data_IF_908295377505
#
_entry.id   IF_908295377505
#
_cell.length_a   1.000
_cell.length_b   1.000
_cell.length_c   1.000
_cell.angle_alpha   90.00
_cell.angle_beta   90.00
_cell.angle_gamma   90.00
#
_symmetry.space_group_name_H-M   'P 1'
#
loop_
_entity.id
_entity.type
_entity.pdbx_description
1 polymer ?
#
# COMPACT_ATOMS: atom_id res chain seq x y z
N UNK A 1 -45.10 -38.96 23.55
CA UNK A 1 -45.09 -37.90 22.39
C UNK A 1 -44.41 -38.55 21.42
N UNK A 2 -45.02 -37.73 19.95
CA UNK A 2 -44.62 -38.15 18.98
C UNK A 2 -43.81 -36.82 17.94
N UNK A 3 -43.03 -36.77 18.29
CA UNK A 3 -42.28 -35.70 17.60
C UNK A 3 -42.87 -35.30 16.19
N UNK A 4 -43.40 -34.95 15.88
CA UNK A 4 -44.17 -34.22 14.76
C UNK A 4 -42.80 -33.97 14.25
N UNK A 5 -42.59 -34.27 12.46
CA UNK A 5 -41.63 -34.49 11.74
C UNK A 5 -41.28 -33.23 11.31
N UNK A 6 -40.94 -31.79 11.45
CA UNK A 6 -40.89 -30.65 11.10
C UNK A 6 -40.71 -30.86 9.45
N UNK A 7 -41.11 -30.49 9.06
CA UNK A 7 -41.18 -30.53 7.40
C UNK A 7 -39.77 -29.17 7.23
N UNK A 8 -38.47 -29.82 6.46
CA UNK A 8 -37.76 -29.14 6.25
C UNK A 8 -38.27 -28.15 5.17
N UNK A 9 -37.95 -26.84 4.86
CA UNK A 9 -38.19 -26.15 3.48
C UNK A 9 -37.52 -26.59 2.62
N UNK A 10 -38.30 -26.28 1.61
CA UNK A 10 -37.51 -26.49 -0.56
C UNK A 10 -36.66 -25.70 -0.40
N UNK A 11 -35.75 -26.10 -1.61
CA UNK A 11 -34.74 -24.91 -1.96
C UNK A 11 -35.21 -23.74 -2.34
N UNK A 12 -36.69 -23.58 -2.99
CA UNK A 12 -36.90 -22.67 -3.53
C UNK A 12 -37.95 -21.60 -2.57
N UNK A 13 -37.74 -22.27 -1.70
CA UNK A 13 -38.43 -21.29 -0.10
C UNK A 13 -37.71 -19.94 -0.24
N UNK A 14 -38.25 -19.05 -0.10
CA UNK A 14 -38.18 -17.30 0.43
C UNK A 14 -37.27 -17.62 1.46
N UNK A 15 -37.34 -18.25 2.59
CA UNK A 15 -36.70 -18.53 4.14
C UNK A 15 -35.47 -19.16 3.99
N UNK A 16 -35.58 -19.89 3.11
CA UNK A 16 -34.24 -20.98 2.93
C UNK A 16 -33.42 -20.28 2.02
N UNK A 17 -33.94 -19.61 0.98
CA UNK A 17 -33.09 -19.00 0.18
C UNK A 17 -32.61 -17.64 0.85
N UNK A 18 -33.14 -16.69 1.72
CA UNK A 18 -32.98 -15.85 2.40
C UNK A 18 -31.78 -16.30 3.67
N UNK A 19 -32.01 -16.95 4.32
CA UNK A 19 -31.11 -17.47 5.27
C UNK A 19 -29.67 -18.22 4.59
N UNK A 20 -29.96 -18.59 3.54
CA UNK A 20 -28.40 -19.45 2.78
C UNK A 20 -27.70 -18.29 2.44
N UNK A 21 -27.81 -17.00 1.88
CA UNK A 21 -27.35 -15.87 1.18
C UNK A 21 -26.75 -15.06 2.00
N UNK A 22 -27.94 -15.17 2.83
CA UNK A 22 -27.13 -14.22 4.46
C UNK A 22 -25.97 -15.05 5.58
N UNK A 23 -26.00 -16.78 5.24
CA UNK A 23 -24.73 -16.91 5.60
C UNK A 23 -24.00 -16.63 5.06
N UNK A 24 -23.88 -17.31 3.84
CA UNK A 24 -22.74 -16.75 2.67
C UNK A 24 -22.02 -15.71 2.77
N UNK A 25 -23.07 -14.50 2.46
CA UNK A 25 -22.67 -13.09 2.31
C UNK A 25 -22.05 -12.22 3.43
N UNK A 26 -23.20 -12.38 4.61
CA UNK A 26 -23.02 -11.64 6.01
C UNK A 26 -22.40 -11.94 7.07
N UNK A 27 -22.29 -13.42 7.20
CA UNK A 27 -21.66 -14.37 7.91
C UNK A 27 -20.11 -14.78 7.35
N UNK A 28 -20.07 -15.29 6.25
CA UNK A 28 -18.92 -16.02 6.26
C UNK A 28 -17.73 -14.89 5.52
N UNK A 29 -18.26 -14.26 4.27
CA UNK A 29 -17.99 -13.21 3.33
C UNK A 29 -17.50 -11.95 4.35
N UNK A 30 -18.26 -11.40 4.90
CA UNK A 30 -18.47 -10.35 5.46
C UNK A 30 -17.50 -10.05 6.87
N UNK A 31 -17.92 -11.10 7.72
CA UNK A 31 -17.19 -11.37 8.96
C UNK A 31 -15.94 -12.38 8.93
N UNK A 32 -15.61 -12.56 7.60
CA UNK A 32 -14.10 -13.39 7.47
C UNK A 32 -14.14 -14.73 8.22
N UNK A 33 -15.45 -15.55 8.21
CA UNK A 33 -15.27 -16.27 9.05
C UNK A 33 -14.91 -17.70 8.02
N UNK A 34 -14.41 -18.50 8.56
CA UNK A 34 -14.00 -19.93 7.83
C UNK A 34 -15.07 -20.62 7.20
N UNK A 35 -14.98 -21.42 5.95
CA UNK A 35 -16.31 -21.91 4.96
C UNK A 35 -16.63 -22.98 5.78
N UNK A 36 -15.60 -24.02 6.77
CA UNK A 36 -15.92 -24.32 7.43
C UNK A 36 -16.61 -24.57 8.42
N UNK A 37 -16.96 -23.51 9.34
CA UNK A 37 -17.83 -22.64 10.23
C UNK A 37 -19.55 -23.97 9.89
N UNK A 38 -19.90 -23.77 9.09
CA UNK A 38 -21.52 -24.51 8.47
C UNK A 38 -21.21 -25.99 9.03
N UNK A 39 -19.97 -26.96 8.86
CA UNK A 39 -20.27 -27.84 8.94
C UNK A 39 -19.78 -28.47 10.66
N UNK A 40 -19.68 -27.62 11.48
CA UNK A 40 -19.63 -27.47 12.92
C UNK A 40 -20.39 -27.96 13.69
N UNK A 41 -21.01 -28.80 14.47
CA UNK A 41 -21.75 -29.42 15.31
C UNK A 41 -22.48 -28.22 16.27
N UNK A 42 -21.60 -27.42 16.94
CA UNK A 42 -22.12 -25.99 17.32
C UNK A 42 -22.97 -25.08 16.58
N UNK A 43 -22.19 -24.82 15.22
CA UNK A 43 -22.89 -23.91 14.60
C UNK A 43 -24.58 -24.95 13.90
N UNK A 44 -24.57 -26.07 13.69
CA UNK A 44 -25.65 -26.59 13.24
C UNK A 44 -26.94 -26.55 14.48
N UNK A 45 -26.08 -26.87 15.57
CA UNK A 45 -27.39 -26.63 16.92
C UNK A 45 -27.70 -25.58 17.03
N UNK A 46 -26.98 -24.60 16.48
CA UNK A 46 -27.71 -23.15 16.68
C UNK A 46 -28.44 -22.88 15.52
N UNK A 47 -28.43 -23.02 14.37
CA UNK A 47 -29.18 -23.10 13.46
C UNK A 47 -30.76 -23.79 13.57
N UNK A 48 -30.28 -25.01 14.05
CA UNK A 48 -31.38 -25.80 14.50
C UNK A 48 -32.43 -24.81 15.46
N UNK A 49 -31.84 -24.00 16.61
CA UNK A 49 -32.89 -23.23 17.45
C UNK A 49 -33.15 -22.11 16.70
N UNK A 50 -32.70 -21.44 15.73
CA UNK A 50 -32.66 -20.37 15.35
C UNK A 50 -33.73 -20.58 13.94
N UNK A 51 -33.91 -21.74 12.95
CA UNK A 51 -34.77 -21.99 12.30
C UNK A 51 -35.06 -23.54 12.03
N UNK A 52 -35.48 -24.42 13.03
CA UNK A 52 -35.69 -25.76 12.83
C UNK A 52 -36.26 -26.14 11.22
N UNK A 53 -36.67 -25.61 10.73
CA UNK A 53 -36.96 -26.08 9.25
C UNK A 53 -36.33 -25.72 7.92
N UNK A 54 -35.19 -24.86 8.35
CA UNK A 54 -33.93 -24.52 7.32
C UNK A 54 -32.88 -25.73 7.44
N UNK A 55 -32.93 -26.15 6.12
CA UNK A 55 -32.12 -27.03 5.75
C UNK A 55 -30.13 -26.46 5.68
N UNK A 56 -29.71 -26.52 6.60
CA UNK A 56 -28.21 -26.30 6.42
C UNK A 56 -27.25 -26.54 5.21
N UNK A 57 -26.54 -25.69 4.59
CA UNK A 57 -25.72 -26.06 3.83
C UNK A 57 -24.13 -26.60 3.96
N UNK A 58 -23.19 -27.40 3.48
CA UNK A 58 -22.66 -27.98 3.41
C UNK A 58 -21.53 -27.45 2.85
N UNK A 59 -20.27 -26.98 3.39
CA UNK A 59 -19.23 -26.63 2.91
C UNK A 59 -19.06 -26.76 1.71
N UNK A 60 -19.19 -27.91 1.15
CA UNK A 60 -19.37 -28.53 -0.51
C UNK A 60 -20.25 -27.50 -0.94
N UNK A 61 -21.24 -27.39 -0.42
CA UNK A 61 -22.39 -26.48 -1.27
C UNK A 61 -21.98 -24.89 -1.49
N UNK A 62 -20.90 -24.47 -0.36
CA UNK A 62 -20.76 -23.27 -0.70
C UNK A 62 -19.91 -22.78 -1.66
N UNK A 63 -18.60 -24.11 -1.45
CA UNK A 63 -17.68 -23.96 -2.62
C UNK A 63 -17.96 -24.13 -3.73
N UNK A 64 -18.59 -25.07 -4.13
CA UNK A 64 -18.79 -25.37 -5.34
C UNK A 64 -20.14 -24.82 -5.99
N UNK A 65 -21.07 -24.37 -5.62
CA UNK A 65 -22.43 -23.71 -5.93
C UNK A 65 -22.48 -22.20 -5.60
N UNK A 66 -22.38 -22.02 -4.16
CA UNK A 66 -22.71 -20.28 -3.90
C UNK A 66 -21.74 -19.89 -3.96
N UNK A 67 -20.45 -19.91 -4.06
CA UNK A 67 -19.37 -19.02 -3.95
C UNK A 67 -18.80 -18.60 -5.71
N UNK A 68 -18.91 -19.71 -6.61
CA UNK A 68 -19.25 -19.41 -8.72
C UNK A 68 -19.66 -18.61 -8.28
N UNK A 69 -21.23 -18.83 -8.41
CA UNK A 69 -22.36 -17.65 -8.38
C UNK A 69 -22.20 -16.53 -8.13
N UNK A 70 -21.68 -16.66 -6.90
CA UNK A 70 -21.40 -15.13 -6.74
C UNK A 70 -20.64 -14.93 -7.05
N UNK A 71 -19.23 -15.43 -7.40
CA UNK A 71 -18.21 -14.85 -7.80
C UNK A 71 -18.49 -14.35 -9.40
N UNK A 72 -19.63 -14.88 -9.90
CA UNK A 72 -19.72 -14.47 -11.71
C UNK A 72 -21.11 -13.10 -11.62
N UNK A 73 -21.44 -13.11 -10.77
CA UNK A 73 -22.72 -12.28 -10.25
C UNK A 73 -21.79 -10.89 -9.87
N UNK A 74 -20.60 -10.82 -9.05
CA UNK A 74 -20.19 -9.68 -9.10
C UNK A 74 -18.53 -9.47 -10.02
N UNK A 75 -18.92 -10.41 -11.31
CA UNK A 75 -17.90 -10.35 -12.54
C UNK A 75 -18.78 -9.46 -13.28
N UNK A 76 -19.96 -9.71 -13.34
CA UNK A 76 -20.71 -9.28 -13.91
C UNK A 76 -21.24 -7.66 -13.89
N UNK A 77 -21.24 -7.63 -12.73
CA UNK A 77 -21.30 -5.89 -12.00
C UNK A 77 -19.62 -5.05 -12.03
N UNK A 78 -18.62 -5.93 -12.28
CA UNK A 78 -17.29 -5.15 -12.46
C UNK A 78 -17.33 -4.65 -14.21
N UNK A 79 -17.81 -5.84 -14.85
CA UNK A 79 -18.03 -5.51 -16.26
C UNK A 79 -18.76 -4.23 -16.35
N UNK A 80 -19.74 -3.71 -15.55
CA UNK A 80 -20.75 -2.94 -16.71
C UNK A 80 -20.11 -1.93 -15.52
N UNK A 81 -19.45 -1.65 -14.34
CA UNK A 81 -18.99 -0.58 -13.71
C UNK A 81 -17.78 -0.10 -14.37
N UNK A 82 -16.88 -1.13 -15.47
CA UNK A 82 -15.80 -1.31 -16.40
C UNK A 82 -16.50 -0.28 -17.25
N UNK A 83 -17.47 -0.72 -17.66
CA UNK A 83 -17.72 -0.13 -19.37
C UNK A 83 -18.86 0.94 -19.05
N UNK A 84 -19.66 1.39 -18.06
CA UNK A 84 -19.46 3.04 -17.76
C UNK A 84 -18.54 3.85 -16.74
N UNK A 85 -17.47 3.57 -16.40
CA UNK A 85 -16.45 4.19 -16.16
C UNK A 85 -15.74 5.19 -17.54
N UNK A 86 -15.84 6.10 -17.30
CA UNK A 86 -15.32 7.10 -18.37
C UNK A 86 -13.53 6.76 -18.42
N UNK A 87 -13.15 7.28 -16.59
CA UNK A 87 -11.89 6.79 -16.72
C UNK A 87 -11.38 5.81 -15.57
N UNK A 88 -10.51 5.42 -15.61
CA UNK A 88 -9.89 4.47 -14.57
C UNK A 88 -8.70 4.54 -13.77
N UNK A 89 -7.98 4.66 -12.95
CA UNK A 89 -7.03 4.05 -12.26
C UNK A 89 -6.54 3.06 -11.83
N UNK A 90 -5.47 2.25 -11.80
CA UNK A 90 -5.17 0.93 -11.12
C UNK A 90 -3.54 0.86 -9.76
N UNK A 91 -4.34 0.46 -9.18
CA UNK A 91 -3.25 0.16 -8.51
C UNK A 91 -2.60 -1.28 -8.60
N UNK A 92 -1.12 -1.94 -8.23
CA UNK A 92 -1.19 -2.63 -8.64
C UNK A 92 0.00 -3.14 -7.30
N UNK A 93 -0.30 -3.99 -6.27
CA UNK A 93 0.46 -4.37 -5.08
C UNK A 93 0.81 -6.12 -5.41
N UNK A 94 2.01 -6.54 -5.47
CA UNK A 94 2.91 -7.71 -5.16
C UNK A 94 3.50 -8.11 -3.82
N UNK A 95 3.12 -8.76 -3.15
CA UNK A 95 3.48 -9.48 -2.22
C UNK A 95 4.37 -11.20 -1.80
N UNK A 96 4.78 -11.89 -0.85
CA UNK A 96 4.99 -12.87 -0.72
C UNK A 96 4.76 -12.95 0.71
N UNK A 97 3.64 -14.11 0.39
CA UNK A 97 3.10 -15.12 2.12
C UNK A 97 3.86 -15.74 2.60
N UNK A 98 4.15 -15.78 3.54
CA UNK A 98 5.01 -16.98 4.67
C UNK A 98 5.47 -18.49 4.55
N UNK A 99 4.79 -18.77 3.17
CA UNK A 99 5.08 -19.80 2.86
C UNK A 99 5.78 -19.72 1.63
N UNK A 100 6.32 -18.59 1.34
CA UNK A 100 7.12 -18.29 -0.10
C UNK A 100 6.04 -18.09 -1.51
N UNK A 101 4.81 -18.01 -0.98
CA UNK A 101 3.55 -17.52 -2.15
C UNK A 101 3.80 -16.80 -2.65
N UNK A 102 3.83 -16.30 -3.94
CA UNK A 102 3.97 -14.62 -4.26
C UNK A 102 2.07 -14.58 -5.11
N UNK A 103 1.79 -12.93 -4.86
CA UNK A 103 0.57 -13.05 -5.57
C UNK A 103 0.15 -11.81 -5.76
N UNK A 104 -0.29 -11.15 -7.18
CA UNK A 104 -0.43 -10.08 -7.66
C UNK A 104 -1.65 -9.76 -7.43
N UNK A 105 -1.72 -8.55 -6.63
CA UNK A 105 -3.37 -7.55 -6.50
C UNK A 105 -3.55 -6.27 -7.77
N UNK A 106 -4.45 -6.81 -8.49
CA UNK A 106 -5.05 -5.36 -9.23
C UNK A 106 -5.81 -4.84 -8.72
N UNK A 107 -6.00 -3.35 -8.26
CA UNK A 107 -7.12 -2.90 -7.73
C UNK A 107 -7.42 -1.39 -8.53
N UNK A 108 -9.26 -1.59 -9.13
CA UNK A 108 -9.47 -0.60 -10.06
C UNK A 108 -10.11 0.85 -8.84
N UNK A 109 -9.75 1.90 -9.61
CA UNK A 109 -9.88 3.04 -8.62
C UNK A 109 -11.09 3.69 -10.49
N UNK A 110 -12.39 4.04 -9.55
CA UNK A 110 -13.06 5.03 -10.31
C UNK A 110 -14.12 5.97 -9.64
N UNK A 111 -15.04 6.83 -10.15
CA UNK A 111 -15.96 7.60 -9.69
C UNK A 111 -17.04 7.67 -10.28
N UNK A 112 -18.45 6.93 -9.09
CA UNK A 112 -19.67 6.46 -9.35
C UNK A 112 -20.05 7.70 -8.82
N UNK A 113 -20.75 8.77 -9.93
CA UNK A 113 -21.39 10.23 -9.28
C UNK A 113 -19.96 11.02 -9.03
N UNK A 114 -20.21 11.09 -7.76
CA UNK A 114 -19.39 11.75 -6.55
C UNK A 114 -18.21 10.44 -5.68
N UNK A 115 -18.76 9.72 -5.48
CA UNK A 115 -18.27 8.75 -5.09
C UNK A 115 -16.83 7.69 -5.57
N UNK A 116 -15.45 7.83 -4.81
CA UNK A 116 -14.79 7.09 -5.26
C UNK A 116 -15.16 5.54 -4.45
N UNK A 117 -15.19 4.74 -6.05
CA UNK A 117 -15.15 3.80 -5.75
C UNK A 117 -13.88 2.58 -6.02
N UNK A 118 -13.60 1.47 -5.32
CA UNK A 118 -12.52 0.81 -5.43
C UNK A 118 -12.63 -1.02 -5.75
N UNK A 119 -12.16 -1.17 -6.23
CA UNK A 119 -12.73 -2.93 -6.26
C UNK A 119 -11.70 -3.85 -6.82
N UNK A 120 -11.29 -4.75 -6.91
CA UNK A 120 -10.00 -5.49 -7.11
C UNK A 120 -10.37 -6.57 -8.13
N UNK A 121 -9.34 -6.30 -9.18
CA UNK A 121 -10.05 -6.69 -10.56
C UNK A 121 -9.51 -7.99 -10.68
N UNK A 122 -7.94 -8.74 -10.13
CA UNK A 122 -7.49 -9.55 -10.31
C UNK A 122 -6.80 -9.86 -8.91
N UNK A 123 -6.68 -11.22 -9.02
CA UNK A 123 -5.70 -11.51 -7.22
C UNK A 123 -5.45 -13.17 -8.05
N UNK A 124 -4.10 -13.22 -8.73
CA UNK A 124 -3.38 -13.95 -9.17
C UNK A 124 -2.44 -14.74 -8.41
N UNK A 125 -2.04 -15.95 -8.06
CA UNK A 125 -0.78 -15.95 -7.97
C UNK A 125 0.35 -16.04 -9.17
N UNK A 126 1.42 -16.16 -7.93
CA UNK A 126 2.79 -15.36 -9.31
C UNK A 126 3.33 -17.30 -8.83
N UNK A 127 3.75 -17.88 -10.30
CA UNK A 127 4.60 -18.98 -9.76
C UNK A 127 6.23 -18.71 -10.70
N UNK A 128 7.23 -18.99 -10.09
CA UNK A 128 8.29 -19.21 -10.57
C UNK A 128 9.13 -17.52 -10.29
N UNK A 129 9.93 -17.15 -11.71
CA UNK A 129 10.78 -16.08 -10.88
C UNK A 129 9.64 -14.67 -11.94
N UNK A 130 9.34 -13.90 -10.59
CA UNK A 130 8.38 -12.56 -10.59
C UNK A 130 9.48 -11.57 -11.26
N UNK A 131 9.82 -11.94 -12.90
CA UNK A 131 9.98 -10.89 -13.76
C UNK A 131 9.20 -9.96 -14.14
N UNK A 132 9.91 -8.80 -14.62
CA UNK A 132 8.81 -7.81 -15.39
C UNK A 132 7.91 -8.07 -16.15
N UNK A 133 8.17 -9.01 -17.21
CA UNK A 133 7.37 -9.94 -18.19
C UNK A 133 6.22 -10.38 -18.11
N UNK A 134 6.48 -11.51 -16.26
CA UNK A 134 5.47 -11.67 -16.10
C UNK A 134 4.48 -11.13 -15.19
N UNK A 135 4.78 -9.90 -14.83
CA UNK A 135 4.32 -8.99 -14.03
C UNK A 135 3.44 -8.46 -14.70
N UNK A 136 3.94 -7.90 -16.44
CA UNK A 136 2.84 -7.24 -17.52
C UNK A 136 2.16 -8.07 -17.84
N UNK A 137 2.44 -9.67 -17.84
CA UNK A 137 1.71 -10.01 -18.47
C UNK A 137 0.31 -10.44 -17.62
N UNK A 138 0.05 -10.48 -16.57
CA UNK A 138 -0.26 -10.89 -15.27
C UNK A 138 -1.71 -9.13 -15.05
N UNK A 139 -0.94 -8.32 -15.74
CA UNK A 139 -1.04 -6.92 -15.85
C UNK A 139 -2.37 -6.64 -17.24
N UNK A 140 -1.99 -7.13 -18.18
CA UNK A 140 -2.33 -6.97 -19.34
C UNK A 140 -3.55 -7.85 -19.46
N UNK A 141 -3.69 -9.05 -19.46
CA UNK A 141 -4.51 -9.74 -18.96
C UNK A 141 -5.63 -9.69 -17.76
N UNK A 142 -5.74 -8.51 -17.09
CA UNK A 142 -6.87 -8.08 -16.22
C UNK A 142 -7.17 -6.83 -17.08
N UNK A 143 -6.65 -6.33 -17.20
CA UNK A 143 -6.92 -4.78 -18.24
C UNK A 143 -7.92 -5.47 -19.39
N UNK A 144 -7.18 -6.31 -20.50
CA UNK A 144 -8.20 -7.05 -21.25
C UNK A 144 -9.12 -7.70 -20.92
N UNK A 145 -9.19 -8.31 -20.01
CA UNK A 145 -10.46 -8.85 -19.30
C UNK A 145 -11.87 -8.33 -19.18
N UNK A 146 -11.14 -6.44 -18.73
CA UNK A 146 -12.35 -5.80 -18.19
C UNK A 146 -12.56 -5.18 -19.37
N UNK A 147 -11.90 -4.77 -20.76
CA UNK A 147 -12.10 -4.07 -21.69
C UNK A 147 -11.57 -2.46 -21.23
N UNK A 148 -10.52 -2.61 -20.34
CA UNK A 148 -10.29 -0.85 -19.58
C UNK A 148 -9.05 -0.49 -20.39
N UNK A 149 -8.61 -0.71 -21.54
CA UNK A 149 -7.06 -0.03 -21.86
C UNK A 149 -6.99 0.74 -22.11
N UNK A 150 -8.15 1.51 -22.89
CA UNK A 150 -8.31 2.72 -23.14
C UNK A 150 -8.70 3.97 -22.53
N UNK A 151 -9.40 3.34 -21.47
CA UNK A 151 -9.85 4.45 -20.34
C UNK A 151 -9.02 4.49 -18.84
N UNK A 152 -7.69 3.70 -19.16
CA UNK A 152 -6.83 3.48 -17.95
C UNK A 152 -5.58 5.20 -18.32
N UNK A 153 -6.07 5.72 -16.87
CA UNK A 153 -5.11 7.19 -16.65
C UNK A 153 -3.90 6.69 -16.28
N UNK A 154 -3.87 6.33 -15.27
CA UNK A 154 -2.83 6.16 -14.41
C UNK A 154 -2.87 4.38 -13.76
N UNK A 155 -1.48 4.11 -13.69
CA UNK A 155 -0.76 2.65 -12.55
C UNK A 155 -0.15 3.14 -11.72
N UNK A 156 -0.53 2.79 -10.30
CA UNK A 156 0.42 3.24 -9.21
C UNK A 156 0.93 2.13 -8.60
N UNK A 157 2.04 1.76 -8.80
CA UNK A 157 2.89 0.51 -8.65
C UNK A 157 3.93 0.77 -7.38
N UNK A 158 4.56 -0.09 -6.65
CA UNK A 158 5.86 0.38 -6.05
C UNK A 158 6.95 0.50 -6.12
N UNK A 159 8.20 0.54 -5.95
CA UNK A 159 9.43 1.13 -6.67
C UNK A 159 10.61 0.21 -6.64
N UNK A 160 9.67 -0.88 -6.89
CA UNK A 160 10.70 -2.69 -6.75
C UNK A 160 10.88 -2.71 -8.57
N UNK A 161 12.43 -3.23 -8.18
CA UNK A 161 13.12 -3.31 -9.55
C UNK A 161 12.13 -3.80 -11.03
N UNK A 162 11.73 -5.11 -10.70
CA UNK A 162 10.58 -5.36 -11.73
C UNK A 162 9.23 -4.86 -12.05
N UNK A 163 9.17 -4.15 -11.16
CA UNK A 163 7.87 -3.17 -11.10
C UNK A 163 8.14 -2.10 -12.17
N UNK A 164 9.29 -1.26 -11.88
CA UNK A 164 9.97 -0.38 -12.64
C UNK A 164 10.19 -0.88 -14.25
N UNK A 165 11.11 -1.50 -14.38
CA UNK A 165 11.29 -2.33 -15.72
C UNK A 165 10.15 -3.15 -16.27
N UNK A 166 9.01 -3.52 -15.60
CA UNK A 166 7.53 -3.65 -16.17
C UNK A 166 7.32 -2.64 -16.52
N UNK A 167 6.67 -1.32 -16.42
CA UNK A 167 6.02 -0.32 -16.03
C UNK A 167 6.38 0.87 -16.23
N UNK A 168 8.05 1.37 -16.44
CA UNK A 168 8.26 2.39 -16.78
C UNK A 168 9.00 2.35 -18.07
N UNK A 169 8.69 1.87 -19.12
CA UNK A 169 9.08 1.71 -20.56
C UNK A 169 8.05 0.27 -21.23
N UNK A 170 6.87 0.53 -21.22
CA UNK A 170 5.68 -0.22 -21.60
C UNK A 170 5.89 -0.12 -23.49
N UNK A 171 7.05 -0.26 -23.90
CA UNK A 171 7.37 -1.05 -25.49
C UNK A 171 5.88 -2.00 -25.98
N UNK A 172 5.29 -1.69 -26.75
CA UNK A 172 4.26 -2.63 -27.17
C UNK A 172 5.14 -3.96 -28.06
N UNK A 173 4.53 -4.93 -28.09
CA UNK A 173 5.20 -5.64 -28.55
C UNK A 173 5.56 -5.53 -30.57
N UNK A 174 6.85 -5.49 -31.07
CA UNK A 174 7.30 -5.49 -32.32
C UNK A 174 6.85 -3.76 -32.70
N UNK A 175 7.30 -2.98 -31.45
CA UNK A 175 7.67 -1.52 -31.74
C UNK A 175 9.21 -1.47 -31.46
N UNK A 176 9.79 -2.37 -30.94
CA UNK A 176 11.28 -2.36 -30.72
C UNK A 176 12.31 -2.24 -32.16
N UNK A 177 11.79 -2.68 -33.51
CA UNK A 177 12.48 -2.13 -34.71
C UNK A 177 11.68 -0.82 -35.09
N UNK A 178 10.83 0.22 -34.68
CA UNK A 178 10.50 1.45 -34.90
C UNK A 178 11.09 2.54 -34.45
N UNK A 179 11.90 2.09 -33.12
CA UNK A 179 12.65 3.38 -32.55
C UNK A 179 14.36 3.12 -32.82
N UNK A 180 14.32 2.21 -33.57
CA UNK A 180 15.77 2.28 -33.99
C UNK A 180 16.53 2.07 -33.23
N UNK A 181 17.70 1.45 -33.56
CA UNK A 181 19.23 1.87 -32.19
C UNK A 181 19.71 2.69 -31.68
N UNK A 182 18.36 3.96 -31.15
CA UNK A 182 18.62 5.16 -30.41
C UNK A 182 18.55 5.57 -28.76
N UNK A 183 18.44 3.95 -28.40
CA UNK A 183 18.06 4.01 -27.13
C UNK A 183 19.07 3.09 -26.32
N UNK A 184 19.75 2.21 -27.06
CA UNK A 184 20.39 1.14 -26.34
C UNK A 184 22.08 1.55 -26.48
N UNK A 185 22.65 2.77 -25.35
CA UNK A 185 24.20 2.77 -24.86
C UNK A 185 23.92 3.38 -23.60
N UNK A 186 23.40 1.76 -22.81
CA UNK A 186 24.28 1.81 -21.43
C UNK A 186 24.88 0.60 -21.36
N UNK A 187 26.13 0.49 -21.18
CA UNK A 187 26.97 -0.74 -21.28
C UNK A 187 25.73 -1.57 -20.28
N UNK A 188 26.26 -3.10 -21.55
CA UNK A 188 26.14 -3.80 -20.56
C UNK A 188 27.09 -4.52 -19.46
N UNK A 189 26.47 -3.72 -18.48
CA UNK A 189 26.95 -4.98 -16.87
C UNK A 189 26.04 -5.91 -16.52
N UNK A 190 27.17 -6.75 -16.85
CA UNK A 190 27.09 -8.51 -16.41
C UNK A 190 27.02 -7.73 -14.70
N UNK A 191 25.89 -8.63 -14.30
CA UNK A 191 25.41 -9.13 -12.88
C UNK A 191 25.52 -10.27 -12.78
N UNK A 192 26.49 -11.19 -13.24
CA UNK A 192 26.61 -12.36 -12.81
C UNK A 192 27.91 -11.68 -11.74
N UNK A 193 27.51 -11.82 -10.32
CA UNK A 193 28.04 -12.27 -9.17
C UNK A 193 27.58 -11.76 -7.82
N UNK A 194 27.41 -12.75 -7.68
CA UNK A 194 26.68 -13.03 -5.75
C UNK A 194 25.39 -12.57 -5.53
N UNK A 195 24.23 -12.56 -5.25
CA UNK A 195 23.48 -12.92 -4.45
C UNK A 195 23.11 -14.83 -4.49
N UNK A 196 23.21 -15.50 -3.32
CA UNK A 196 23.91 -17.04 -2.89
C UNK A 196 21.93 -17.17 -3.41
N UNK A 197 21.37 -18.09 -3.71
CA UNK A 197 20.53 -19.34 -3.57
C UNK A 197 20.16 -20.54 -4.32
N UNK A 198 20.99 -21.41 -3.72
CA UNK A 198 21.26 -22.86 -4.03
C UNK A 198 19.42 -23.22 -4.59
N UNK A 199 19.41 -23.52 -5.87
CA UNK A 199 18.68 -24.12 -6.75
C UNK A 199 19.12 -24.73 -7.59
N UNK A 200 19.19 -25.99 -7.17
CA UNK A 200 19.85 -27.07 -8.33
C UNK A 200 19.04 -27.38 -9.61
N UNK A 201 19.49 -26.85 -10.90
CA UNK A 201 18.51 -26.87 -11.99
C UNK A 201 18.80 -28.46 -12.79
N UNK A 202 17.07 -28.35 -13.16
CA UNK A 202 16.92 -29.59 -13.52
C UNK A 202 16.05 -29.28 -15.18
N UNK A 203 16.61 -30.05 -16.13
CA UNK A 203 16.60 -29.79 -17.26
C UNK A 203 15.38 -30.49 -17.75
N UNK A 204 14.69 -30.16 -18.55
CA UNK A 204 13.48 -30.83 -20.02
C UNK A 204 12.38 -31.09 -19.68
N UNK A 205 11.22 -31.00 -20.05
CA UNK A 205 10.63 -31.09 -21.85
C UNK A 205 9.62 -30.49 -22.26
N UNK A 206 9.95 -30.35 -23.48
CA UNK A 206 8.64 -29.62 -23.91
C UNK A 206 7.46 -29.54 -24.58
N UNK A 207 6.29 -28.52 -24.45
CA UNK A 207 5.66 -28.95 -25.38
C UNK A 207 4.40 -27.87 -26.18
N UNK A 208 5.30 -27.60 -27.37
CA UNK A 208 4.33 -26.34 -28.28
C UNK A 208 2.88 -25.90 -27.93
N UNK A 209 2.50 -24.97 -28.11
CA UNK A 209 0.88 -24.50 -28.70
C UNK A 209 1.02 -23.27 -29.20
N UNK A 210 1.58 -22.89 -30.94
CA UNK A 210 1.44 -21.67 -31.10
C UNK A 210 -0.33 -21.17 -30.84
N UNK A 211 -0.01 -20.06 -30.67
CA UNK A 211 -1.48 -18.89 -30.53
C UNK A 211 -1.12 -17.83 -31.29
N UNK A 212 -1.97 -18.17 -32.64
CA UNK A 212 -1.77 -17.19 -33.59
C UNK A 212 -2.40 -15.37 -33.32
N UNK A 213 -1.97 -14.32 -33.29
CA UNK A 213 -1.93 -13.22 -32.39
C UNK A 213 -2.97 -12.58 -34.02
N UNK A 214 -3.90 -12.12 -33.41
CA UNK A 214 -4.58 -11.35 -34.81
C UNK A 214 -4.39 -9.75 -34.43
N UNK A 215 -4.26 -9.53 -35.56
CA UNK A 215 -3.43 -7.62 -35.85
C UNK A 215 -4.91 -6.77 -35.23
N UNK A 216 -4.20 -5.79 -33.68
CA UNK A 216 -5.05 -4.98 -33.31
C UNK A 216 -4.66 -3.56 -34.09
N UNK A 217 -5.79 -2.91 -34.69
CA UNK A 217 -6.05 -1.73 -35.28
C UNK A 217 -4.95 -0.72 -35.18
N UNK A 218 -4.32 0.11 -36.12
CA UNK A 218 -3.43 1.12 -36.24
C UNK A 218 -3.88 2.01 -35.34
N UNK A 219 -5.43 2.63 -34.73
CA UNK A 219 -5.61 3.56 -34.30
C UNK A 219 -5.49 3.57 -33.03
N UNK A 220 -5.53 2.79 -32.30
CA UNK A 220 -5.00 1.81 -30.58
C UNK A 220 -3.52 2.59 -30.35
N UNK A 221 -2.37 1.99 -30.89
CA UNK A 221 -1.40 1.93 -31.26
C UNK A 221 -0.94 3.51 -31.36
N UNK A 222 -1.74 4.31 -32.12
CA UNK A 222 -1.31 5.93 -31.91
C UNK A 222 -1.69 6.52 -30.56
N UNK A 223 -3.03 6.27 -29.99
CA UNK A 223 -3.57 6.44 -28.59
C UNK A 223 -2.73 6.07 -27.32
N UNK A 224 -1.98 4.90 -27.70
CA UNK A 224 -1.25 4.53 -26.76
C UNK A 224 0.12 5.21 -26.22
N UNK A 225 0.58 4.95 -27.60
CA UNK A 225 1.94 5.91 -28.23
C UNK A 225 2.63 7.70 -27.60
N UNK A 226 1.42 8.42 -27.71
CA UNK A 226 1.68 9.71 -27.13
C UNK A 226 1.10 10.60 -25.95
N UNK A 227 0.86 9.51 -24.62
CA UNK A 227 0.67 9.40 -23.39
C UNK A 227 1.96 8.30 -22.09
N UNK A 228 2.74 7.67 -23.15
CA UNK A 228 3.37 6.32 -22.43
C UNK A 228 4.33 6.60 -21.29
N UNK A 229 5.12 7.59 -21.36
CA UNK A 229 6.13 7.94 -20.25
C UNK A 229 5.04 8.50 -18.72
N UNK A 230 3.84 9.21 -19.03
CA UNK A 230 2.83 9.29 -17.46
C UNK A 230 2.00 8.43 -17.01
N UNK A 231 2.41 7.27 -17.48
CA UNK A 231 1.10 5.95 -17.40
C UNK A 231 1.16 6.07 -15.63
N UNK A 232 3.06 5.74 -15.37
CA UNK A 232 2.97 4.94 -13.91
C UNK A 232 3.42 6.09 -13.10
N UNK A 233 2.49 6.25 -11.67
CA UNK A 233 2.92 6.55 -10.49
C UNK A 233 3.82 5.92 -9.47
N UNK A 234 4.77 6.80 -9.12
CA UNK A 234 5.03 5.98 -7.71
C UNK A 234 4.47 5.66 -6.49
N UNK A 235 4.34 4.37 -6.00
CA UNK A 235 3.83 4.69 -4.29
C UNK A 235 4.02 5.43 -3.77
N UNK A 236 3.60 6.24 -3.18
CA UNK A 236 4.10 7.32 -1.79
C UNK A 236 4.15 6.57 -0.64
N UNK A 237 2.97 5.74 -0.39
CA UNK A 237 3.49 5.01 0.97
C UNK A 237 4.31 4.33 1.03
N UNK A 238 5.00 3.49 0.02
CA UNK A 238 6.16 2.76 0.15
C UNK A 238 7.51 3.88 -0.06
N UNK A 239 7.75 4.63 -1.14
CA UNK A 239 8.45 5.78 -0.74
C UNK A 239 8.88 6.25 0.48
N UNK A 240 7.31 6.43 1.41
CA UNK A 240 7.45 7.41 2.61
C UNK A 240 8.35 6.47 3.69
N UNK A 241 7.31 4.92 3.45
CA UNK A 241 8.47 4.35 4.16
C UNK A 241 9.67 4.01 4.05
N UNK A 242 10.63 4.06 2.86
CA UNK A 242 11.87 3.79 2.63
C UNK A 242 12.42 5.40 3.24
N UNK A 243 11.73 6.59 3.14
CA UNK A 243 12.32 7.57 3.88
C UNK A 243 12.63 7.12 5.26
N UNK A 244 11.29 6.90 5.88
CA UNK A 244 11.64 6.17 7.58
C UNK A 244 12.64 5.59 7.94
N UNK A 245 13.03 4.34 6.90
CA UNK A 245 13.77 3.42 7.07
C UNK A 245 15.47 4.24 7.01
N UNK A 246 15.40 5.05 6.05
CA UNK A 246 16.62 5.85 5.79
C UNK A 246 17.08 6.23 7.39
N UNK A 247 16.13 7.30 7.95
CA UNK A 247 16.37 7.65 8.94
C UNK A 247 16.51 6.61 10.25
N UNK A 248 15.83 5.89 10.72
CA UNK A 248 16.65 4.84 11.82
C UNK A 248 17.70 4.27 11.65
N UNK A 249 18.07 4.01 10.69
CA UNK A 249 19.31 3.75 10.69
C UNK A 249 20.20 4.20 11.27
N UNK A 250 20.30 5.56 10.93
CA UNK A 250 20.89 6.94 11.61
C UNK A 250 20.29 7.10 13.29
N UNK A 251 19.71 6.16 13.88
CA UNK A 251 19.40 6.44 15.63
C UNK A 251 19.94 5.90 16.05
N UNK A 252 20.94 5.87 16.21
CA UNK A 252 22.13 4.85 17.26
C UNK A 252 22.14 5.20 18.44
N UNK A 253 21.75 6.19 18.98
CA UNK A 253 21.42 7.37 19.82
C UNK A 253 19.94 6.68 20.99
N UNK A 254 19.27 5.74 20.21
CA UNK A 254 18.00 5.43 20.61
C UNK A 254 17.63 3.97 20.70
N UNK A 255 19.06 3.27 20.01
CA UNK A 255 19.02 1.27 20.09
C UNK A 255 18.61 1.15 21.36
N UNK A 256 19.73 1.73 22.27
CA UNK A 256 19.66 0.75 23.54
C UNK A 256 18.01 1.03 24.23
N UNK A 257 17.12 2.33 24.23
CA UNK A 257 16.48 2.38 24.51
C UNK A 257 15.09 1.52 24.02
N UNK A 258 14.95 2.01 22.31
CA UNK A 258 14.43 0.83 21.57
C UNK A 258 14.86 -0.59 21.64
N UNK A 259 15.90 -1.31 22.39
CA UNK A 259 16.07 -2.69 22.73
C UNK A 259 15.14 -3.17 23.76
N UNK A 260 15.73 -2.31 24.58
CA UNK A 260 14.40 -2.59 26.00
C UNK A 260 13.03 -2.49 25.61
N UNK A 261 12.45 -1.21 24.92
CA UNK A 261 11.04 -1.37 24.87
C UNK A 261 10.74 -2.45 24.14
N UNK A 262 11.57 -3.23 23.08
CA UNK A 262 11.31 -4.26 22.29
C UNK A 262 11.29 -5.60 23.01
N UNK A 263 11.90 -5.78 24.36
CA UNK A 263 12.33 -6.85 25.19
C UNK A 263 10.82 -6.38 26.16
N UNK A 264 10.97 -5.22 26.31
CA UNK A 264 9.10 -5.30 27.52
C UNK A 264 8.09 -5.65 26.74
N UNK A 265 7.81 -5.27 25.26
CA UNK A 265 6.55 -5.83 24.11
C UNK A 265 6.97 -7.22 24.15
N UNK A 266 7.94 -7.71 23.94
CA UNK A 266 7.91 -9.37 24.15
C UNK A 266 8.33 -10.07 25.90
N UNK A 267 8.28 -9.22 26.38
CA UNK A 267 8.02 -10.07 27.83
C UNK A 267 6.08 -10.10 28.29
N UNK A 268 5.07 -8.63 27.73
CA UNK A 268 4.35 -8.24 27.82
C UNK A 268 3.28 -9.79 27.17
N UNK A 269 3.58 -10.34 25.93
CA UNK A 269 3.36 -11.11 25.74
C UNK A 269 3.64 -12.65 26.21
N UNK A 270 4.96 -12.60 26.69
CA UNK A 270 5.27 -14.27 27.39
C UNK A 270 4.93 -14.39 28.95
N UNK A 271 4.68 -12.64 29.65
CA UNK A 271 4.62 -13.30 30.98
C UNK A 271 2.88 -13.25 31.29
N UNK A 272 2.07 -13.97 31.71
CA UNK A 272 0.49 -13.74 32.51
C UNK A 272 0.70 -12.71 33.38
N UNK A 273 1.60 -12.70 34.69
CA UNK A 273 1.76 -11.94 35.58
C UNK A 273 2.48 -10.36 35.43
N UNK A 274 2.77 -10.14 33.98
CA UNK A 274 3.12 -9.16 33.60
C UNK A 274 1.88 -8.21 32.57
N UNK A 275 1.55 -9.13 31.84
CA UNK A 275 -0.42 -8.97 31.11
C UNK A 275 -1.32 -8.59 32.00
N UNK A 276 -1.80 -8.95 33.22
CA UNK A 276 -2.52 -8.89 34.20
C UNK A 276 -2.40 -7.40 35.23
N UNK A 277 -0.99 -6.97 35.46
CA UNK A 277 -0.52 -5.83 35.71
C UNK A 277 -1.02 -4.82 34.60
N UNK A 278 -0.91 -4.99 33.30
CA UNK A 278 -0.60 -4.06 32.61
C UNK A 278 -2.23 -3.95 31.97
N UNK A 279 -2.90 -5.06 32.25
CA UNK A 279 -4.36 -5.20 32.32
C UNK A 279 -5.10 -3.86 33.38
N UNK A 280 -4.77 -4.27 34.52
CA UNK A 280 -5.51 -3.22 35.54
C UNK A 280 -5.43 -1.46 35.17
N UNK A 281 -4.16 -1.50 34.11
CA UNK A 281 -4.10 -0.02 33.69
C UNK A 281 -4.94 0.31 32.55
N UNK A 282 -5.70 -0.67 31.60
CA UNK A 282 -6.31 -0.60 30.52
C UNK A 282 -5.91 -0.52 29.58
N UNK A 283 -4.12 -1.19 29.78
CA UNK A 283 -3.00 -0.86 28.18
C UNK A 283 -3.04 -2.00 27.73
N UNK A 284 -2.80 -2.63 26.57
CA UNK A 284 -2.01 -3.60 26.01
C UNK A 284 -1.22 -3.00 25.03
N UNK A 285 0.23 -3.35 24.80
CA UNK A 285 0.60 -3.03 24.03
C UNK A 285 0.84 -4.02 22.66
N UNK A 286 0.84 -3.47 21.73
CA UNK A 286 0.67 -4.19 19.87
C UNK A 286 1.59 -5.04 20.12
N UNK A 287 1.71 -6.04 19.35
CA UNK A 287 2.69 -7.33 18.79
C UNK A 287 3.05 -6.29 17.69
N UNK A 288 4.38 -5.82 17.48
CA UNK A 288 5.37 -5.18 16.05
C UNK A 288 5.00 -6.84 14.63
N UNK A 289 5.28 -5.45 13.79
CA UNK A 289 5.32 -6.51 12.54
C UNK A 289 6.71 -6.35 11.83
N UNK A 290 7.18 -6.84 11.58
CA UNK A 290 8.80 -7.09 10.71
C UNK A 290 8.21 -5.99 9.46
N UNK A 291 6.93 -6.29 8.08
CA UNK A 291 6.97 -5.90 7.57
C UNK A 291 6.26 -4.39 7.56
N UNK A 292 6.44 -3.14 8.33
CA UNK A 292 6.02 -2.09 8.55
C UNK A 292 6.90 -1.18 9.76
N UNK A 293 6.88 -0.24 9.61
CA UNK A 293 7.64 0.28 10.51
C UNK A 293 6.54 0.79 11.67
N UNK A 294 5.23 1.17 11.25
CA UNK A 294 4.75 2.39 11.81
C UNK A 294 3.78 1.08 13.05
N UNK A 295 4.08 -0.17 13.15
CA UNK A 295 3.57 -1.12 13.67
C UNK A 295 4.71 -1.56 14.90
N UNK A 296 6.06 -0.94 14.93
CA UNK A 296 6.87 -1.20 15.58
C UNK A 296 6.66 0.55 16.63
N UNK A 297 6.74 1.20 15.83
CA UNK A 297 6.28 3.05 16.41
C UNK A 297 4.81 2.73 17.25
N UNK A 298 4.00 2.37 17.46
CA UNK A 298 2.78 2.18 17.70
C UNK A 298 3.68 0.91 18.89
N UNK A 299 4.10 0.08 19.10
CA UNK A 299 4.65 -0.26 20.13
C UNK A 299 5.37 0.62 20.86
N UNK A 300 6.48 1.22 20.51
CA UNK A 300 7.05 2.12 21.21
C UNK A 300 6.20 3.32 21.96
N UNK A 301 5.18 3.28 21.58
CA UNK A 301 4.00 4.84 22.10
C UNK A 301 3.23 4.15 22.91
N UNK A 302 2.89 2.98 22.99
CA UNK A 302 2.08 1.75 23.64
C UNK A 302 3.23 1.74 25.64
N UNK A 303 4.07 1.58 25.14
CA UNK A 303 5.25 1.19 26.56
C UNK A 303 5.59 2.38 26.88
N UNK A 304 5.40 3.53 26.10
CA UNK A 304 5.78 5.29 26.96
C UNK A 304 5.00 5.73 27.00
N UNK A 305 3.81 5.59 26.62
CA UNK A 305 2.26 6.14 27.36
C UNK A 305 2.23 5.09 28.72
N UNK A 306 3.31 4.26 29.59
CA UNK A 306 2.86 3.73 30.73
C UNK A 306 3.55 4.72 31.46
N UNK A 307 3.41 5.39 32.73
CA UNK A 307 4.11 5.91 33.52
C UNK A 307 5.11 5.55 33.85
N UNK A 308 6.51 6.29 33.76
CA UNK A 308 8.15 5.52 33.72
C UNK A 308 8.35 5.10 35.06
N UNK A 309 7.39 5.64 36.44
CA UNK A 309 7.33 5.04 37.68
C UNK A 309 6.93 3.72 37.73
N UNK A 310 5.32 3.75 37.39
CA UNK A 310 4.49 2.40 36.99
C UNK A 310 5.43 1.18 36.39
N UNK A 311 5.53 1.65 35.23
CA UNK A 311 6.53 0.52 34.71
C UNK A 311 7.75 0.26 35.42
N UNK A 312 8.85 1.03 35.69
CA UNK A 312 9.29 0.55 36.50
C UNK A 312 9.41 -0.38 37.87
N UNK A 313 8.46 0.03 38.24
CA UNK A 313 8.03 -0.33 39.92
C UNK A 313 7.33 -1.87 39.72
N UNK A 314 6.36 -1.77 38.46
CA UNK A 314 6.20 -3.57 38.09
C UNK A 314 7.17 -3.78 37.46
N UNK A 315 8.20 -3.31 36.86
CA UNK A 315 9.46 -4.37 36.06
C UNK A 315 10.11 -4.88 37.37
N UNK A 316 10.24 -3.88 38.65
CA UNK A 316 11.20 -4.53 39.62
C UNK A 316 10.76 -5.18 40.44
N UNK A 317 9.21 -5.58 40.55
CA UNK A 317 8.21 -6.84 41.23
C UNK A 317 8.38 -7.72 40.65
N UNK A 318 8.25 -7.83 39.33
CA UNK A 318 8.53 -9.17 38.84
C UNK A 318 10.22 -9.54 38.31
N UNK A 319 11.03 -9.20 39.17
CA UNK A 319 12.79 -9.33 38.88
C UNK A 319 13.02 -8.92 37.67
N UNK A 320 12.47 -8.45 36.84
CA UNK A 320 13.30 -7.34 35.29
C UNK A 320 13.43 -5.99 35.20
N UNK A 321 14.92 -5.75 36.21
CA UNK A 321 15.41 -4.13 36.70
C UNK A 321 16.48 -4.08 35.71
N UNK A 322 16.62 -5.03 34.50
CA UNK A 322 17.47 -4.66 33.84
C UNK A 322 16.61 -4.28 32.43
N UNK A 323 15.38 -4.38 32.23
CA UNK A 323 14.79 -3.75 31.65
C UNK A 323 13.76 -2.01 31.92
N UNK A 324 14.33 -1.80 33.08
CA UNK A 324 14.25 -0.51 33.19
C UNK A 324 14.44 0.51 32.86
N UNK A 325 13.61 1.44 32.07
CA UNK A 325 13.89 2.63 31.23
C UNK A 325 14.16 3.80 32.46
N UNK A 326 15.79 4.45 32.03
CA UNK A 326 15.81 5.21 32.86
C UNK A 326 15.40 6.42 32.37
N UNK A 327 15.49 8.12 33.01
CA UNK A 327 14.81 9.38 32.09
C UNK A 327 15.84 9.89 30.99
N UNK A 328 16.99 9.49 31.08
CA UNK A 328 17.95 9.83 29.93
C UNK A 328 17.16 8.73 28.53
N UNK A 329 17.07 7.41 28.50
CA UNK A 329 15.94 7.08 27.78
C UNK A 329 14.80 7.28 27.76
N UNK A 330 14.07 7.45 28.14
CA UNK A 330 12.65 7.86 28.17
C UNK A 330 12.74 9.34 27.28
N UNK A 331 13.34 10.38 27.67
CA UNK A 331 13.90 11.56 26.68
C UNK A 331 14.56 11.37 25.31
N UNK A 332 15.26 10.60 25.24
CA UNK A 332 15.18 9.76 24.04
C UNK A 332 14.14 9.48 23.40
N UNK A 333 13.47 8.48 23.95
CA UNK A 333 12.15 7.64 23.44
C UNK A 333 11.44 9.02 22.83
N UNK A 334 11.22 9.91 23.85
CA UNK A 334 10.09 11.15 23.44
C UNK A 334 10.00 11.85 21.95
N UNK A 335 11.81 12.01 21.72
CA UNK A 335 12.41 13.17 20.71
C UNK A 335 12.31 12.04 19.36
N UNK A 336 12.41 10.93 19.34
CA UNK A 336 12.48 9.78 18.30
C UNK A 336 10.50 9.78 18.53
N UNK A 337 9.76 9.48 19.43
CA UNK A 337 8.67 9.45 18.80
C UNK A 337 7.95 10.47 18.38
N UNK A 338 8.81 11.86 18.83
CA UNK A 338 7.81 12.90 17.75
C UNK A 338 7.93 13.16 16.87
N UNK A 339 9.74 12.95 16.30
CA UNK A 339 9.88 12.69 14.72
C UNK A 339 9.21 11.63 13.81
N UNK A 340 8.85 10.42 14.29
CA UNK A 340 7.98 9.38 13.69
C UNK A 340 6.68 9.40 13.91
N UNK A 341 6.28 10.37 14.29
CA UNK A 341 4.85 10.81 14.55
C UNK A 341 4.00 11.46 13.10
N UNK A 342 4.88 12.36 12.75
CA UNK A 342 5.04 13.32 11.66
C UNK A 342 4.98 12.44 10.38
N UNK A 343 5.46 11.33 10.32
CA UNK A 343 5.61 10.40 9.02
C UNK A 343 4.49 9.42 9.85
N UNK A 344 4.38 8.67 10.91
CA UNK A 344 2.88 8.19 11.49
C UNK A 344 1.18 8.27 10.83
N UNK A 345 1.41 10.24 10.55
CA UNK A 345 0.13 10.67 10.65
C UNK A 345 -0.08 10.69 8.66
N UNK A 346 1.16 10.94 8.58
CA UNK A 346 0.94 10.87 7.03
C UNK A 346 0.77 9.40 6.38
N UNK A 347 1.26 8.57 6.80
CA UNK A 347 1.25 7.10 6.88
C UNK A 347 -0.15 6.43 6.61
N UNK A 348 -0.80 6.97 7.86
CA UNK A 348 -2.60 7.06 8.11
C UNK A 348 -3.17 7.70 7.12
N UNK A 349 -2.74 8.59 6.70
CA UNK A 349 -4.08 9.80 6.08
C UNK A 349 -3.69 9.12 4.53
N UNK A 350 -2.77 8.60 3.83
CA UNK A 350 -2.30 8.53 3.11
C UNK A 350 -3.04 6.57 2.73
N UNK A 351 -3.12 5.70 3.65
CA UNK A 351 -3.69 4.58 3.38
C UNK A 351 -4.79 4.59 3.52
N UNK A 352 -5.80 5.18 3.48
CA UNK A 352 -7.22 6.22 3.17
C UNK A 352 -7.88 5.15 2.17
N UNK A 353 -8.95 3.82 1.98
CA UNK A 353 -8.95 3.66 1.08
C UNK A 353 -10.30 3.63 0.68
N UNK A 354 -10.88 4.83 0.95
CA UNK A 354 -12.57 5.32 0.51
C UNK A 354 -12.45 6.88 0.04
N UNK A 355 -11.00 7.29 0.06
CA UNK A 355 -11.06 8.55 -0.08
C UNK A 355 -9.74 8.87 -1.06
N UNK A 356 -9.75 10.41 -1.50
CA UNK A 356 -9.41 10.65 -2.57
C UNK A 356 -7.31 10.89 -1.90
N UNK A 357 -6.53 10.24 -2.02
CA UNK A 357 -5.21 10.28 -1.18
C UNK A 357 -4.46 11.01 -2.21
N UNK A 358 -4.20 11.42 -3.39
CA UNK A 358 -3.69 11.94 -4.41
C UNK A 358 -3.13 13.31 -3.74
N UNK A 359 -4.37 14.03 -3.76
CA UNK A 359 -4.25 15.44 -3.29
C UNK A 359 -3.79 15.88 -1.77
N UNK A 360 -3.43 14.88 -1.28
CA UNK A 360 -2.75 14.89 0.26
C UNK A 360 -1.13 14.54 -0.57
N UNK A 361 -0.65 14.48 -1.46
CA UNK A 361 0.63 14.22 -1.44
C UNK A 361 1.42 15.47 -1.26
N UNK A 362 1.24 16.42 -1.49
CA UNK A 362 2.07 17.48 -1.90
C UNK A 362 1.99 18.44 -0.83
N UNK A 363 0.66 18.35 -0.11
CA UNK A 363 0.70 19.00 1.27
C UNK A 363 1.57 18.37 2.48
N UNK A 364 1.25 17.19 2.18
CA UNK A 364 2.24 16.79 3.31
C UNK A 364 3.64 16.78 2.74
N UNK A 365 4.03 16.87 1.90
CA UNK A 365 5.55 16.77 1.26
C UNK A 365 6.30 18.25 1.72
N UNK A 366 5.11 19.13 1.90
CA UNK A 366 5.62 20.35 2.23
C UNK A 366 5.73 20.70 3.80
N UNK A 367 4.43 19.98 4.38
CA UNK A 367 4.38 19.94 5.54
C UNK A 367 5.67 19.07 7.14
N UNK A 368 6.18 18.09 5.91
CA UNK A 368 7.01 17.08 6.61
C UNK A 368 7.61 17.66 6.72
N UNK A 369 8.45 18.23 5.49
CA UNK A 369 9.90 19.20 5.62
C UNK A 369 10.14 20.28 6.42
N UNK A 370 8.32 21.25 6.44
CA UNK A 370 8.90 22.21 7.33
C UNK A 370 8.60 21.87 8.65
N UNK A 371 7.97 20.75 9.21
CA UNK A 371 8.38 20.48 10.78
C UNK A 371 9.32 19.74 11.03
N UNK A 372 10.17 18.77 10.04
CA UNK A 372 11.24 18.13 10.15
C UNK A 372 12.69 19.37 10.34
N UNK A 373 12.25 20.65 9.79
CA UNK A 373 13.38 21.79 9.53
C UNK A 373 13.28 22.38 11.28
N UNK A 374 12.28 22.20 11.75
CA UNK A 374 11.97 22.72 13.09
C UNK A 374 12.32 22.22 14.01
N UNK A 375 12.04 20.66 14.02
CA UNK A 375 12.39 19.76 15.03
C UNK A 375 14.06 19.43 14.99
N UNK A 376 14.39 19.59 13.48
CA UNK A 376 16.67 19.51 13.64
C UNK A 376 16.65 20.77 14.37
N UNK A 377 15.66 22.20 14.52
CA UNK A 377 16.47 23.00 15.51
C UNK A 377 16.28 22.53 17.05
N UNK A 378 15.29 21.61 17.34
CA UNK A 378 15.32 21.42 18.64
C UNK A 378 15.82 20.02 19.53
N UNK A 379 15.94 19.19 18.25
CA UNK A 379 16.32 17.73 18.49
C UNK A 379 17.89 17.78 19.09
N UNK A 380 18.29 17.48 19.93
CA UNK A 380 20.00 17.34 20.98
C UNK A 380 20.00 15.49 20.80
N UNK A 381 19.20 15.00 20.96
CA UNK A 381 19.73 13.52 21.25
C UNK A 381 19.16 12.69 20.26
N UNK A 382 18.87 12.67 18.81
CA UNK A 382 18.70 12.38 17.82
C UNK A 382 18.57 13.52 16.78
N UNK A 383 19.35 14.55 16.42
CA UNK A 383 19.61 15.40 15.09
C UNK A 383 19.70 14.34 13.94
N UNK A 384 20.66 13.57 14.21
CA UNK A 384 21.45 12.90 12.76
C UNK A 384 20.32 12.11 12.07
N UNK A 385 19.48 11.63 12.72
CA UNK A 385 17.93 10.73 12.41
C UNK A 385 17.36 12.14 12.20
N UNK A 386 17.28 13.18 12.31
CA UNK A 386 16.43 14.31 11.78
C UNK A 386 16.99 14.59 10.39
N UNK A 387 18.03 14.40 10.46
CA UNK A 387 19.59 15.46 9.42
C UNK A 387 18.67 13.77 8.01
N UNK A 388 19.02 13.06 8.31
CA UNK A 388 18.39 11.46 7.67
C UNK A 388 17.36 11.50 7.12
N UNK A 389 16.17 11.65 7.92
CA UNK A 389 15.09 12.01 7.13
C UNK A 389 14.98 13.09 6.29
N UNK A 390 15.46 14.16 6.84
CA UNK A 390 14.99 15.51 5.86
C UNK A 390 15.90 15.05 4.31
N UNK A 391 17.10 14.65 4.43
CA UNK A 391 18.53 13.97 3.03
C UNK A 391 17.36 12.91 2.51
N UNK A 392 16.74 12.04 3.29
CA UNK A 392 16.31 10.83 2.33
C UNK A 392 14.84 11.48 1.51
N UNK A 393 13.98 12.27 2.61
CA UNK A 393 13.21 13.18 1.63
C UNK A 393 13.42 13.80 0.39
N UNK A 394 14.32 14.90 0.84
CA UNK A 394 14.49 15.36 -0.03
C UNK A 394 15.21 14.68 -1.45
N UNK A 395 15.62 13.83 -1.11
CA UNK A 395 16.53 12.76 -2.29
C UNK A 395 15.43 11.93 -3.06
N UNK A 396 14.32 11.47 -2.00
CA UNK A 396 13.44 10.68 -2.71
C UNK A 396 12.15 10.89 -3.54
N UNK A 397 12.19 12.31 -3.23
CA UNK A 397 10.73 13.29 -3.52
C UNK A 397 11.35 14.12 -4.89
N UNK A 398 12.34 14.00 -4.98
CA UNK A 398 13.46 15.14 -5.50
C UNK A 398 12.42 15.93 -6.51
N UNK A 399 11.81 15.37 -7.34
CA UNK A 399 11.13 15.31 -8.34
C UNK A 399 10.64 16.50 -8.19
N UNK A 400 9.68 16.08 -6.88
CA UNK A 400 8.50 17.16 -6.71
C UNK A 400 9.25 18.57 -6.08
N UNK A 401 10.04 18.26 -5.22
CA UNK A 401 11.05 19.61 -4.56
C UNK A 401 11.29 20.24 -5.70
N UNK A 402 11.51 19.77 -7.00
CA UNK A 402 12.75 20.79 -7.76
C UNK A 402 11.53 21.41 -8.48
N UNK A 403 9.86 21.57 -8.22
CA UNK A 403 9.11 22.05 -8.78
C UNK A 403 8.84 23.82 -7.97
N UNK A 404 9.43 23.46 -6.77
CA UNK A 404 9.57 24.62 -5.73
C UNK A 404 10.97 25.27 -5.57
N UNK A 405 11.85 24.83 -6.22
CA UNK A 405 13.11 25.34 -6.28
C UNK A 405 14.03 25.19 -4.87
N UNK A 406 13.48 23.77 -4.20
CA UNK A 406 14.43 24.24 -3.33
C UNK A 406 15.81 22.40 -3.68
N UNK A 407 16.36 22.95 -2.72
CA UNK A 407 18.20 22.32 -3.43
C UNK A 407 17.78 21.04 -2.79
N UNK A 408 17.93 19.83 -3.31
CA UNK A 408 18.29 18.57 -3.41
C UNK A 408 19.45 18.11 -3.14
N UNK A 409 20.31 18.84 -3.57
CA UNK A 409 21.65 18.41 -3.45
C UNK A 409 22.60 18.58 -2.43
N UNK A 410 22.67 19.32 -1.66
CA UNK A 410 23.39 19.56 -0.61
C UNK A 410 23.39 18.53 1.10
N UNK A 411 22.78 17.71 0.48
CA UNK A 411 22.85 15.96 1.22
C UNK A 411 24.23 15.48 1.92
N UNK A 412 24.71 16.07 2.39
CA UNK A 412 25.58 15.49 3.44
C UNK A 412 25.91 14.20 3.78
N UNK A 413 24.22 13.16 3.65
CA UNK A 413 24.18 11.99 3.53
C UNK A 413 24.46 11.29 2.42
N UNK A 414 25.21 10.33 2.08
CA UNK A 414 25.70 9.80 1.20
C UNK A 414 24.58 8.87 0.94
N UNK A 415 22.98 8.70 0.51
CA UNK A 415 22.18 7.42 0.41
C UNK A 415 22.55 6.46 -0.75
N UNK A 416 22.32 5.76 -0.81
CA UNK A 416 22.95 4.40 -1.85
C UNK A 416 21.44 4.57 -2.83
N UNK A 417 21.28 5.57 -3.95
CA UNK A 417 20.80 5.47 -4.68
C UNK A 417 20.82 5.14 -5.72
N UNK A 418 20.18 4.30 -6.61
CA UNK A 418 20.53 3.34 -7.84
C UNK A 418 20.16 4.63 -8.48
N UNK A 419 20.44 5.03 -10.15
CA UNK A 419 20.83 6.64 -10.59
C UNK A 419 19.00 7.38 -10.88
N UNK A 420 18.35 6.19 -11.25
CA UNK A 420 16.99 6.13 -11.07
C UNK A 420 15.89 7.28 -10.65
N UNK A 421 15.76 7.13 -9.55
CA UNK A 421 15.68 7.99 -8.16
C UNK A 421 15.10 9.51 -8.78
N UNK A 422 16.56 9.91 -9.18
CA UNK A 422 16.53 11.74 -8.81
C UNK A 422 15.40 12.56 -9.83
N UNK A 423 14.28 11.64 -10.44
CA UNK A 423 13.34 12.41 -11.08
C UNK A 423 11.77 12.02 -10.82
N UNK A 424 11.93 10.75 -9.71
CA UNK A 424 10.86 10.59 -9.04
C UNK A 424 9.56 11.52 -8.64
N UNK A 425 8.35 11.45 -8.64
CA UNK A 425 7.32 12.64 -7.88
C UNK A 425 7.68 14.49 -9.11
N UNK A 426 8.20 13.75 -10.15
CA UNK A 426 8.60 15.11 -10.78
C UNK A 426 6.87 15.11 -11.58
N UNK A 427 5.94 14.50 -11.84
CA UNK A 427 4.69 14.82 -12.21
C UNK A 427 3.85 15.86 -12.03
N UNK A 428 3.86 16.85 -12.90
CA UNK A 428 2.09 17.41 -12.24
C UNK A 428 1.18 17.61 -11.19
N UNK A 429 0.36 16.49 -11.46
CA UNK A 429 -0.63 15.67 -11.37
C UNK A 429 -0.56 15.95 -9.49
N UNK A 430 1.03 15.25 -8.73
CA UNK A 430 1.27 15.78 -7.77
C UNK A 430 0.93 17.36 -7.10
N UNK A 431 0.72 18.52 -7.91
CA UNK A 431 0.59 19.83 -7.35
C UNK A 431 -0.50 19.93 -8.28
N UNK A 432 -1.05 19.82 -9.30
CA UNK A 432 -2.75 19.89 -9.47
C UNK A 432 -3.93 18.91 -9.08
N UNK A 433 -3.63 17.89 -8.36
CA UNK A 433 -4.64 17.37 -7.49
C UNK A 433 -4.64 18.16 -6.13
N UNK A 434 -4.14 18.80 -5.56
CA UNK A 434 -3.56 19.61 -4.02
C UNK A 434 -4.99 20.55 -4.62
N UNK A 435 -4.38 21.39 -5.62
CA UNK A 435 -5.38 22.59 -6.21
C UNK A 435 -6.64 22.44 -6.19
N UNK A 436 -6.75 21.18 -7.33
CA UNK A 436 -8.23 20.75 -8.21
C UNK A 436 -9.37 20.74 -6.37
N UNK A 437 -8.30 20.03 -5.17
CA UNK A 437 -9.37 19.70 -4.19
C UNK A 437 -9.84 20.86 -3.19
N UNK A 438 -10.90 21.07 -3.31
CA UNK A 438 -11.88 21.68 -2.52
C UNK A 438 -11.16 22.57 -0.79
N UNK A 439 -10.06 21.19 -0.03
CA UNK A 439 -10.07 21.29 1.30
C UNK A 439 -8.50 21.99 1.07
N UNK A 440 -7.62 22.00 -0.01
CA UNK A 440 -6.37 22.79 -0.23
C UNK A 440 -6.57 24.07 -0.89
N UNK A 441 -6.99 23.51 -2.08
CA UNK A 441 -6.75 24.96 -3.12
C UNK A 441 -5.25 25.37 -3.46
N UNK A 442 -5.25 26.12 -3.19
CA UNK A 442 -3.52 27.36 -3.65
C UNK A 442 -3.25 27.31 -1.78
N UNK A 443 -4.18 27.15 -0.90
CA UNK A 443 -3.87 27.55 0.19
C UNK A 443 -2.30 26.80 1.00
N UNK A 444 -2.26 25.47 0.79
CA UNK A 444 -1.04 24.84 1.10
C UNK A 444 0.22 25.11 0.66
N UNK A 445 -0.04 25.55 -0.78
CA UNK A 445 1.48 26.94 -0.84
C UNK A 445 1.27 27.91 -0.01
N UNK A 446 0.49 28.67 -0.17
CA UNK A 446 0.43 30.27 1.12
C UNK A 446 0.51 30.08 1.96
N UNK A 447 0.56 29.24 2.84
CA UNK A 447 0.82 29.05 4.11
C UNK A 447 1.92 28.36 4.22
N UNK A 448 2.88 27.54 3.28
CA UNK A 448 3.82 27.36 3.26
C UNK A 448 4.97 28.16 3.80
N UNK A 449 5.78 28.16 4.92
CA UNK A 449 6.61 29.01 5.39
C UNK A 449 8.31 28.75 4.81
N UNK A 450 8.36 27.56 4.02
CA UNK A 450 9.54 27.10 3.47
C UNK A 450 9.86 27.98 2.38
N UNK A 451 8.94 28.09 1.50
CA UNK A 451 8.77 29.19 0.13
C UNK A 451 8.46 30.63 0.32
N UNK A 452 9.64 31.56 -0.72
CA UNK A 452 9.64 32.55 -0.47
C UNK A 452 8.38 33.05 -1.38
N UNK A 453 7.84 34.07 -1.04
CA UNK A 453 6.64 35.05 -2.20
C UNK A 453 6.51 35.38 -3.45
N UNK A 454 8.09 35.07 -4.39
CA UNK A 454 8.22 35.20 -5.34
C UNK A 454 8.34 33.40 -5.96
N UNK A 455 8.55 33.01 -5.24
CA UNK A 455 8.50 31.03 -5.83
C UNK A 455 7.02 30.86 -5.38
N UNK A 456 6.32 31.30 -4.30
CA UNK A 456 4.69 30.63 -4.83
C UNK A 456 4.11 31.34 -5.70
N UNK A 457 4.40 32.92 -6.00
CA UNK A 457 3.77 33.76 -7.25
C UNK A 457 3.76 32.23 -8.51
N UNK A 458 5.25 32.47 -8.66
CA UNK A 458 5.95 31.45 -9.89
C UNK A 458 5.13 29.82 -9.93
N UNK A 459 5.04 29.72 -8.87
CA UNK A 459 4.62 27.85 -8.61
C UNK A 459 2.86 28.08 -9.11
N UNK A 460 1.75 29.13 -8.78
CA UNK A 460 0.75 29.14 -8.80
C UNK A 460 0.63 29.63 -10.22
N UNK A 461 1.37 30.44 -11.05
CA UNK A 461 1.33 30.75 -12.54
C UNK A 461 1.37 29.07 -12.92
N UNK A 462 2.46 28.42 -12.38
CA UNK A 462 2.77 27.63 -13.47
C UNK A 462 1.68 25.78 -13.45
N UNK A 463 1.33 25.92 -12.09
CA UNK A 463 0.04 25.10 -11.88
C UNK A 463 -1.63 25.70 -12.55
N UNK A 464 -1.33 27.16 -12.63
CA UNK A 464 -2.85 27.14 -13.25
C UNK A 464 -2.14 27.23 -14.72
N UNK A 465 -1.36 27.60 -15.13
CA UNK A 465 -0.85 27.19 -17.20
C UNK A 465 -1.45 25.37 -17.12
N UNK A 466 -0.56 24.72 -16.27
CA UNK A 466 -1.05 23.29 -16.37
C UNK A 466 -2.21 22.50 -16.64
N UNK A 467 -3.32 23.32 -15.36
CA UNK A 467 -4.78 23.14 -15.20
C UNK A 467 -5.50 23.87 -16.54
N UNK A 468 -4.99 24.62 -17.12
CA UNK A 468 -5.32 24.96 -18.98
C UNK A 468 -5.22 24.40 -19.66
N UNK A 469 -3.85 23.81 -19.70
CA UNK A 469 -3.69 22.68 -20.55
C UNK A 469 -4.35 21.37 -20.55
N UNK A 470 -4.65 20.97 -19.24
CA UNK A 470 -5.34 19.86 -19.12
C UNK A 470 -6.80 20.12 -19.24
N UNK A 471 -7.40 21.40 -19.44
CA UNK A 471 -8.75 21.29 -19.79
C UNK A 471 -8.90 21.54 -20.95
N UNK A 472 -7.89 22.21 -22.04
CA UNK A 472 -8.15 21.83 -23.21
C UNK A 472 -7.86 20.96 -23.74
N UNK A 473 -7.41 20.23 -23.44
CA UNK A 473 -7.31 18.39 -23.66
C UNK A 473 -8.36 17.68 -23.41
N UNK A 474 -9.28 18.47 -22.25
CA UNK A 474 -10.37 17.41 -21.73
C UNK A 474 -11.35 17.80 -22.73
N UNK A 475 -11.97 18.99 -23.33
CA UNK A 475 -12.61 19.56 -24.24
C UNK A 475 -12.49 19.31 -26.04
N UNK A 476 -11.20 18.55 -26.52
CA UNK A 476 -10.91 18.06 -27.50
C UNK A 476 -11.13 16.98 -28.00
#
# INVERSE_FOLDING_TARGET
MIKEKTSKYLSTDFRQVKLTESIVKDLIIECGLPISLVDQDGFKSFMAAVDPMYSLLSRRQITRDKLPKLHDRMIMKLKALCNNAEYVSVTLDVWTDRRLRSYIGITLHTFVGHDLKSHLLSFAPLKGHHTADVLLAEFEKAINYYHIEKKLVRLITDNASNNLKAFNHILLPGFESYFGNDVYDNEEYDLTQHENDDCEEISDDNSDDQFQLVPLDEEIIQCVSENLELLRLPCFAHTLQLVVNDGIKHAANATAALTKVAKIAKFSHSSTLFAEELENFKKTIPRATQCRWNSQYLTVVAVSDIPLKTLNDILIKLDKKELCITEKNKEVLDEFMTLLYLFNEATVLIQADQTVTISMVGPILLNLLSDLELERKKSERVYLMCDALISSLKTRFGGFYKHFSIDTDNCKVKINTNANTSCLYGDPIFLMSAVIDGRFKFQWINDCTLLSDLTKTNIISTIKQCLIEASIKLNS
#
